data_IF_461344865817
#
_entry.id   IF_461344865817
#
_cell.length_a   1.000
_cell.length_b   1.000
_cell.length_c   1.000
_cell.angle_alpha   90.00
_cell.angle_beta   90.00
_cell.angle_gamma   90.00
#
_symmetry.space_group_name_H-M   'P 1'
#
loop_
_entity.id
_entity.type
_entity.pdbx_description
1 polymer ?
#
# COMPACT_ATOMS: atom_id res chain seq x y z
N UNK A 1 14.04 0.46 -8.62
CA UNK A 1 13.99 -0.32 -7.39
C UNK A 1 15.34 -1.48 -7.89
N UNK A 2 16.51 -1.64 -6.96
CA UNK A 2 17.21 -2.71 -7.48
C UNK A 2 16.67 -3.89 -6.44
N UNK A 3 17.62 -4.43 -6.46
CA UNK A 3 17.18 -6.16 -5.45
C UNK A 3 17.71 -6.03 -3.49
N UNK A 4 18.23 -4.96 -3.36
CA UNK A 4 17.95 -4.72 -1.92
C UNK A 4 17.22 -4.02 -1.50
N UNK A 5 16.56 -2.73 -2.03
CA UNK A 5 15.54 -1.96 -2.12
C UNK A 5 14.20 -3.41 -2.16
N UNK A 6 13.94 -4.49 -3.11
CA UNK A 6 13.23 -5.49 -3.34
C UNK A 6 13.05 -5.91 -1.74
N UNK A 7 14.54 -6.56 -1.45
CA UNK A 7 13.88 -7.54 -0.42
C UNK A 7 13.62 -6.68 0.83
N UNK A 8 14.38 -5.39 1.26
CA UNK A 8 13.62 -4.56 1.99
C UNK A 8 12.06 -4.43 2.06
N UNK A 9 11.47 -4.04 0.97
CA UNK A 9 10.35 -4.27 0.15
C UNK A 9 9.20 -5.38 0.60
N UNK A 10 9.70 -6.34 0.59
CA UNK A 10 9.33 -7.81 0.32
C UNK A 10 9.40 -8.17 2.09
N UNK A 11 10.31 -7.82 3.08
CA UNK A 11 10.34 -8.01 4.39
C UNK A 11 8.98 -6.98 4.93
N UNK A 12 9.02 -5.83 4.75
CA UNK A 12 7.99 -4.91 5.17
C UNK A 12 6.95 -5.46 4.61
N UNK A 13 6.28 -5.96 3.57
CA UNK A 13 5.17 -6.29 3.09
C UNK A 13 5.34 -7.79 3.60
N UNK A 14 5.93 -9.26 3.23
CA UNK A 14 5.50 -9.50 4.86
C UNK A 14 4.90 -9.34 6.23
N UNK A 15 6.10 -8.21 6.80
CA UNK A 15 5.55 -8.06 8.32
C UNK A 15 4.59 -7.60 8.45
N UNK A 16 3.99 -7.00 7.20
CA UNK A 16 2.52 -5.83 7.54
C UNK A 16 0.91 -7.18 6.64
N UNK A 17 1.69 -8.31 5.98
CA UNK A 17 0.55 -8.45 5.52
C UNK A 17 0.69 -10.34 5.56
N UNK A 18 1.59 -10.89 6.70
CA UNK A 18 2.13 -12.27 6.77
C UNK A 18 2.36 -13.20 5.86
N UNK A 19 2.46 -12.48 4.52
CA UNK A 19 3.32 -13.51 3.33
C UNK A 19 3.83 -12.39 2.53
N UNK A 20 4.70 -12.72 2.07
CA UNK A 20 5.66 -11.93 0.50
C UNK A 20 4.73 -11.94 -0.35
N UNK A 21 5.57 -10.60 -1.12
CA UNK A 21 4.37 -10.11 -2.11
C UNK A 21 4.44 -11.03 -3.68
N UNK A 22 3.68 -11.07 -3.67
CA UNK A 22 3.19 -11.79 -4.94
C UNK A 22 3.11 -11.38 -6.60
N UNK A 23 3.17 -11.41 -7.67
CA UNK A 23 2.53 -10.83 -8.88
C UNK A 23 1.86 -11.60 -9.70
N UNK A 24 1.64 -13.03 -9.09
CA UNK A 24 0.84 -14.01 -9.84
C UNK A 24 -0.55 -13.71 -10.47
N UNK A 25 -1.47 -13.06 -9.49
CA UNK A 25 -2.61 -12.75 -10.17
C UNK A 25 -3.21 -10.82 -9.87
N UNK A 26 -3.87 -10.71 -10.76
CA UNK A 26 -4.26 -8.89 -10.60
C UNK A 26 -4.59 -8.29 -9.05
N UNK A 27 -5.01 -9.32 -8.28
CA UNK A 27 -5.31 -8.37 -6.54
C UNK A 27 -3.97 -8.34 -6.01
N UNK A 28 -2.89 -9.66 -6.49
CA UNK A 28 -1.81 -9.37 -5.33
C UNK A 28 -0.70 -8.10 -5.76
N UNK A 29 -1.05 -7.97 -7.35
CA UNK A 29 -0.23 -6.99 -8.15
C UNK A 29 -0.36 -5.39 -7.74
N UNK A 30 -1.94 -5.77 -7.52
CA UNK A 30 -3.08 -4.45 -6.85
C UNK A 30 -2.31 -3.66 -5.45
N UNK A 31 -3.17 -5.11 -4.23
CA UNK A 31 -2.31 -5.11 -3.10
C UNK A 31 -1.11 -4.68 -3.01
N UNK A 32 -0.07 -5.42 -3.55
CA UNK A 32 1.65 -5.05 -3.62
C UNK A 32 1.35 -3.15 -3.91
N UNK A 33 1.02 -2.76 -4.57
CA UNK A 33 1.13 -1.18 -5.62
C UNK A 33 0.68 -0.29 -4.41
N UNK A 34 -0.58 -0.80 -3.16
CA UNK A 34 -0.63 -0.28 -2.28
C UNK A 34 -0.21 -0.12 -1.31
N UNK A 35 0.68 -1.47 -0.93
CA UNK A 35 1.16 -1.44 0.36
C UNK A 35 2.87 -0.41 0.51
N UNK A 36 3.19 -0.82 -1.06
CA UNK A 36 4.30 0.20 -1.46
C UNK A 36 4.11 1.63 -1.06
N UNK A 37 2.54 1.87 -1.87
CA UNK A 37 2.57 3.41 -1.55
C UNK A 37 2.16 3.63 -0.13
N UNK A 38 1.27 3.30 0.88
CA UNK A 38 1.31 3.11 1.78
C UNK A 38 2.47 3.83 2.91
N UNK A 39 3.66 2.74 2.82
CA UNK A 39 4.80 2.92 3.12
C UNK A 39 5.67 3.68 2.74
N UNK A 40 5.50 4.34 1.73
CA UNK A 40 6.12 5.66 1.27
C UNK A 40 5.52 6.95 1.86
N UNK A 41 4.39 6.91 1.55
CA UNK A 41 3.45 7.75 2.25
C UNK A 41 3.51 8.34 3.75
N UNK A 42 3.86 6.76 4.64
CA UNK A 42 4.22 6.93 6.06
C UNK A 42 6.15 7.38 6.34
N UNK A 43 6.68 7.38 5.59
CA UNK A 43 8.27 7.95 5.65
C UNK A 43 9.07 6.91 5.84
N UNK A 44 8.92 5.65 4.84
CA UNK A 44 9.77 4.61 5.05
C UNK A 44 9.92 4.35 3.36
N UNK A 45 10.71 4.77 3.12
CA UNK A 45 11.81 4.90 2.07
C UNK A 45 11.90 3.19 1.72
N UNK A 46 11.67 2.72 0.54
CA UNK A 46 11.83 1.36 -0.28
C UNK A 46 13.04 1.69 -1.51
N UNK A 47 13.32 2.73 -1.54
CA UNK A 47 14.14 2.85 -2.73
C UNK A 47 13.48 4.19 -3.63
N UNK A 48 13.86 4.15 -4.80
CA UNK A 48 13.26 5.03 -5.56
C UNK A 48 11.89 4.51 -6.56
N UNK A 49 10.79 4.92 -5.56
CA UNK A 49 9.58 4.58 -5.56
C UNK A 49 9.31 5.90 -6.50
N UNK A 50 8.32 6.15 -8.01
CA UNK A 50 7.64 7.12 -8.11
C UNK A 50 6.10 6.41 -8.14
N UNK A 51 5.39 7.44 -7.47
CA UNK A 51 3.73 7.36 -8.24
C UNK A 51 3.11 7.68 -8.77
N UNK A 52 2.39 7.48 -9.42
CA UNK A 52 1.32 8.32 -10.15
C UNK A 52 -0.64 7.75 -9.90
N UNK A 53 -1.38 8.51 -10.68
CA UNK A 53 -2.61 8.13 -10.20
C UNK A 53 -2.54 7.21 -11.67
N UNK A 54 -3.30 5.81 -11.78
CA UNK A 54 -3.65 4.96 -12.70
C UNK A 54 -5.18 4.23 -12.26
N UNK A 55 -5.77 3.46 -13.16
CA UNK A 55 -6.66 2.87 -13.20
C UNK A 55 -7.47 2.40 -11.80
N UNK A 56 -6.56 1.59 -10.53
CA UNK A 56 -6.98 0.89 -9.59
C UNK A 56 -5.71 1.90 -8.42
N UNK A 57 -5.58 3.10 -8.23
CA UNK A 57 -5.19 4.86 -7.57
C UNK A 57 -3.40 4.23 -7.97
N UNK A 58 -3.08 5.01 -6.69
CA UNK A 58 -1.49 4.98 -6.56
C UNK A 58 -0.39 3.92 -6.89
N UNK A 59 0.53 4.51 -8.25
CA UNK A 59 1.00 2.72 -9.19
C UNK A 59 2.02 3.49 -9.87
N UNK A 60 3.32 2.28 -9.01
CA UNK A 60 4.77 2.95 -9.62
C UNK A 60 4.79 1.51 -10.80
N UNK A 61 5.47 1.92 -12.09
CA UNK A 61 6.04 0.82 -12.82
C UNK A 61 7.48 0.26 -12.35
N UNK A 62 8.33 1.03 -11.72
CA UNK A 62 9.37 0.64 -10.93
C UNK A 62 9.23 -0.98 -10.28
N UNK A 63 8.25 -0.78 -9.20
CA UNK A 63 7.88 -1.67 -8.30
C UNK A 63 6.75 -2.89 -9.21
N UNK A 64 6.08 -2.41 -10.21
CA UNK A 64 5.70 -3.52 -10.90
C UNK A 64 6.57 -4.12 -11.63
N UNK A 65 7.87 -3.90 -11.92
CA UNK A 65 8.50 -4.59 -12.98
C UNK A 65 9.51 -5.35 -12.18
N UNK A 66 9.85 -5.08 -10.48
CA UNK A 66 10.23 -5.23 -9.42
C UNK A 66 9.60 -6.27 -8.99
N UNK A 67 8.45 -6.40 -8.76
CA UNK A 67 7.45 -7.68 -8.34
C UNK A 67 7.46 -8.89 -9.97
N UNK A 68 7.53 -8.38 -11.08
CA UNK A 68 7.89 -9.81 -11.83
C UNK A 68 8.65 -10.04 -11.82
N UNK A 69 10.35 -9.51 -11.20
CA UNK A 69 11.60 -10.16 -11.07
C UNK A 69 11.60 -10.79 -9.76
N UNK A 70 10.71 -9.95 -8.80
CA UNK A 70 11.03 -10.93 -7.73
C UNK A 70 9.87 -12.56 -7.75
N UNK A 71 9.22 -12.89 -8.51
CA UNK A 71 8.28 -13.79 -8.90
C UNK A 71 8.97 -14.95 -10.11
N UNK A 72 10.06 -14.35 -10.80
CA UNK A 72 10.56 -15.41 -11.86
C UNK A 72 12.03 -15.71 -10.85
N UNK A 73 12.55 -15.48 -9.67
CA UNK A 73 13.78 -15.54 -9.02
C UNK A 73 13.24 -15.78 -7.35
N UNK A 74 12.28 -16.23 -6.97
CA UNK A 74 11.80 -15.95 -5.93
C UNK A 74 12.08 -17.11 -4.94
N UNK A 75 12.48 -18.18 -5.03
CA UNK A 75 13.03 -19.14 -4.30
C UNK A 75 15.13 -17.79 -3.61
N UNK A 76 15.62 -17.57 -4.46
CA UNK A 76 16.58 -16.82 -4.15
C UNK A 76 15.88 -15.21 -3.03
N UNK A 77 14.83 -14.43 -3.54
CA UNK A 77 14.73 -13.57 -2.66
C UNK A 77 13.95 -14.23 -1.22
N UNK A 78 13.11 -15.33 -1.22
CA UNK A 78 13.16 -15.88 -0.14
C UNK A 78 13.89 -16.16 1.27
N UNK A 79 14.71 -16.89 0.53
CA UNK A 79 16.24 -16.81 0.96
C UNK A 79 17.19 -15.60 1.90
N UNK A 80 16.94 -14.82 1.29
CA UNK A 80 17.24 -13.07 1.27
C UNK A 80 16.91 -12.83 2.05
N UNK A 81 15.33 -12.99 2.03
CA UNK A 81 14.55 -12.46 3.35
C UNK A 81 14.88 -12.87 4.18
N UNK A 82 14.76 -13.87 4.49
CA UNK A 82 15.45 -14.53 5.86
C UNK A 82 16.45 -14.16 6.67
N UNK A 83 17.27 -13.40 5.80
CA UNK A 83 18.39 -12.86 6.31
C UNK A 83 18.65 -11.15 7.46
N UNK A 84 16.93 -10.66 6.56
CA UNK A 84 16.84 -9.27 6.42
C UNK A 84 15.79 -9.30 7.82
N UNK A 85 16.81 -8.15 8.62
CA UNK A 85 15.96 -7.51 9.96
C UNK A 85 15.10 -6.58 9.97
N UNK A 86 13.69 -6.18 9.96
CA UNK A 86 13.52 -4.83 10.26
C UNK A 86 14.06 -3.96 11.18
N UNK A 87 14.42 -2.82 11.28
CA UNK A 87 15.33 -1.72 12.22
C UNK A 87 14.13 -1.34 12.82
N UNK A 88 14.29 -1.41 14.51
CA UNK A 88 13.59 -1.14 15.30
C UNK A 88 12.95 0.61 14.97
N UNK A 89 13.90 1.27 14.75
CA UNK A 89 13.03 2.75 14.31
C UNK A 89 12.37 2.89 13.51
N UNK A 90 12.03 1.80 12.64
CA UNK A 90 11.04 1.72 11.71
C UNK A 90 9.67 1.15 11.94
N UNK A 91 9.52 -0.06 13.29
CA UNK A 91 8.59 -0.74 13.50
C UNK A 91 7.43 0.27 14.48
N UNK A 92 7.83 1.79 14.78
CA UNK A 92 6.19 2.21 15.28
C UNK A 92 5.32 2.81 14.11
N UNK A 93 6.21 3.20 12.71
CA UNK A 93 5.51 3.03 11.51
C UNK A 93 4.68 1.99 10.89
N UNK A 94 5.34 1.03 10.91
CA UNK A 94 5.08 -0.67 10.68
C UNK A 94 3.43 -0.77 11.14
N UNK A 95 3.74 -0.71 12.33
CA UNK A 95 2.58 -1.14 13.54
C UNK A 95 1.70 -0.28 13.15
N UNK A 96 1.73 0.96 13.36
CA UNK A 96 0.72 2.10 12.92
C UNK A 96 0.08 1.90 11.77
N UNK A 97 0.75 1.25 10.23
CA UNK A 97 0.23 0.16 8.60
C UNK A 97 -0.61 -0.81 9.50
N UNK A 98 0.39 -1.50 10.32
CA UNK A 98 -0.67 -2.60 10.53
C UNK A 98 -2.32 -1.98 10.78
N UNK A 99 -2.12 -1.60 12.15
CA UNK A 99 -3.54 -0.60 12.48
C UNK A 99 -4.54 -0.50 11.09
N UNK A 100 -3.62 0.49 10.83
CA UNK A 100 -4.66 0.81 9.70
C UNK A 100 -5.48 -0.34 8.42
N UNK A 101 -4.18 -1.52 8.55
CA UNK A 101 -4.62 -2.57 7.60
C UNK A 101 -5.68 -3.50 7.88
N UNK A 102 -5.26 -3.39 9.86
CA UNK A 102 -6.60 -4.51 10.39
C UNK A 102 -7.83 -3.89 10.78
N UNK A 103 -7.75 -2.26 10.43
CA UNK A 103 -8.86 -1.97 10.98
C UNK A 103 -9.64 -2.15 9.67
N UNK A 104 -9.78 -2.54 9.03
CA UNK A 104 -10.84 -2.77 7.62
C UNK A 104 -12.04 -3.30 7.72
N UNK A 105 -13.06 -2.64 7.72
CA UNK A 105 -14.40 -3.18 7.71
C UNK A 105 -14.87 -4.12 7.25
N UNK A 106 -15.52 -5.08 7.84
CA UNK A 106 -15.82 -6.49 7.66
C UNK A 106 -16.50 -7.11 6.15
N UNK A 107 -17.31 -6.10 5.79
CA UNK A 107 -17.87 -5.92 4.56
C UNK A 107 -16.97 -5.17 3.30
N UNK A 108 -15.55 -5.18 3.53
CA UNK A 108 -15.14 -4.67 2.71
C UNK A 108 -13.94 -5.37 2.43
N UNK A 109 -13.73 -5.99 1.47
CA UNK A 109 -12.88 -6.87 0.65
C UNK A 109 -11.22 -5.73 0.63
N UNK A 110 -10.83 -6.88 0.89
CA UNK A 110 -9.08 -6.39 1.58
C UNK A 110 -8.42 -5.89 0.20
N UNK A 111 -8.51 -6.00 -1.22
CA UNK A 111 -8.00 -5.42 -2.18
C UNK A 111 -9.07 -3.90 -2.30
N UNK A 112 -10.29 -3.93 -2.20
CA UNK A 112 -10.87 -2.53 -2.25
C UNK A 112 -10.21 -1.46 -1.14
N UNK A 113 -10.36 -2.33 0.61
CA UNK A 113 -9.78 -1.49 1.61
C UNK A 113 -8.28 -0.65 1.29
N UNK A 114 -7.27 -1.43 0.72
CA UNK A 114 -5.91 -1.23 0.44
C UNK A 114 -5.93 0.11 -0.34
N UNK A 115 -6.71 -0.10 -1.84
CA UNK A 115 -6.74 0.98 -2.82
C UNK A 115 -7.59 2.36 -2.35
N UNK A 116 -8.73 2.18 -1.63
CA UNK A 116 -9.23 3.46 -0.90
C UNK A 116 -8.17 3.85 0.02
N UNK A 117 -7.19 3.12 0.71
CA UNK A 117 -6.13 4.05 1.66
C UNK A 117 -5.64 4.57 0.88
N UNK A 118 -4.57 4.39 0.28
CA UNK A 118 -3.81 4.57 -0.85
C UNK A 118 -4.45 5.71 -1.73
N UNK A 119 -5.52 5.77 -1.68
CA UNK A 119 -6.26 6.46 -2.88
C UNK A 119 -6.65 7.93 -2.30
N UNK A 120 -7.09 7.76 -1.24
CA UNK A 120 -7.27 8.95 -0.63
C UNK A 120 -6.07 9.66 0.10
N UNK A 121 -5.01 9.04 0.56
CA UNK A 121 -3.61 9.75 0.66
C UNK A 121 -2.94 10.45 -0.54
N UNK A 122 -3.20 9.81 -1.91
CA UNK A 122 -2.44 10.48 -2.80
C UNK A 122 -3.26 11.22 -3.32
N UNK A 123 -5.05 11.57 -3.17
CA UNK A 123 -5.87 12.25 -4.06
C UNK A 123 -5.52 14.04 -2.83
N UNK A 124 -5.27 13.58 -1.66
CA UNK A 124 -5.14 14.22 -0.59
C UNK A 124 -3.73 15.31 -0.63
N UNK A 125 -2.59 14.67 -0.93
CA UNK A 125 -1.25 15.08 -1.51
C UNK A 125 -1.91 16.08 -2.77
N UNK A 126 -2.13 15.36 -3.65
CA UNK A 126 -2.31 15.90 -5.17
C UNK A 126 -3.57 17.36 -5.23
N UNK A 127 -4.65 16.80 -4.41
CA UNK A 127 -5.28 18.34 -3.91
C UNK A 127 -4.99 19.10 -2.67
N UNK A 128 -4.07 18.76 -2.38
CA UNK A 128 -3.73 19.63 -1.41
C UNK A 128 -4.64 19.75 -0.48
N UNK A 129 -5.98 18.81 -0.07
CA UNK A 129 -7.43 18.95 0.95
C UNK A 129 -7.16 17.94 1.99
N UNK A 130 -7.98 18.10 3.28
CA UNK A 130 -7.80 16.67 4.28
C UNK A 130 -9.65 16.85 4.38
N UNK A 131 -9.92 17.72 3.31
CA UNK A 131 -12.10 16.96 3.68
C UNK A 131 -11.93 16.03 2.82
N UNK A 132 -12.65 15.01 3.55
CA UNK A 132 -13.03 13.89 3.90
C UNK A 132 -14.27 13.56 2.91
N UNK A 133 -14.88 14.67 2.70
CA UNK A 133 -15.94 14.40 1.81
C UNK A 133 -16.03 14.95 0.54
N UNK A 134 -15.00 16.14 0.40
CA UNK A 134 -14.95 15.96 -0.98
C UNK A 134 -13.39 15.05 -1.95
N UNK A 135 -12.98 14.40 -0.79
CA UNK A 135 -11.82 13.41 -1.60
C UNK A 135 -12.74 12.06 -1.65
N UNK A 136 -13.64 11.66 -0.78
CA UNK A 136 -14.66 10.39 -0.90
C UNK A 136 -15.58 10.66 -2.38
N UNK A 137 -16.57 11.95 -1.89
CA UNK A 137 -16.72 11.98 -3.94
C UNK A 137 -15.84 11.62 -4.92
N UNK A 138 -14.67 12.79 -5.04
CA UNK A 138 -13.99 12.78 -6.30
C UNK A 138 -12.89 11.02 -5.67
N UNK A 139 -12.76 10.39 -5.11
CA UNK A 139 -12.71 8.98 -5.50
C UNK A 139 -13.59 8.50 -6.10
N UNK A 140 -15.29 8.46 -5.77
CA UNK A 140 -16.33 8.14 -6.52
C UNK A 140 -16.27 8.33 -7.54
N UNK A 141 -16.43 9.65 -7.79
CA UNK A 141 -16.34 9.73 -9.21
C UNK A 141 -15.27 9.14 -10.06
N UNK A 142 -14.04 9.11 -9.47
CA UNK A 142 -12.72 8.40 -10.26
C UNK A 142 -13.07 7.16 -10.83
N UNK A 143 -13.65 6.30 -9.61
CA UNK A 143 -13.63 5.25 -9.06
C UNK A 143 -15.37 4.71 -8.59
N UNK A 144 -16.17 4.78 -9.58
CA UNK A 144 -18.00 4.46 -9.24
C UNK A 144 -18.22 3.01 -8.55
N UNK A 145 -17.25 2.09 -9.10
CA UNK A 145 -17.40 0.89 -7.88
C UNK A 145 -16.92 0.62 -6.63
N UNK A 146 -16.37 1.35 -6.01
CA UNK A 146 -15.83 1.89 -5.04
C UNK A 146 -17.18 2.52 -4.04
N UNK A 147 -18.28 3.01 -5.02
CA UNK A 147 -19.47 3.61 -3.93
C UNK A 147 -19.87 2.89 -2.84
N UNK A 148 -20.55 1.31 -3.25
CA UNK A 148 -20.59 0.44 -2.36
C UNK A 148 -19.77 0.58 -0.87
N UNK A 149 -18.43 1.05 -0.75
CA UNK A 149 -17.53 1.08 -0.13
C UNK A 149 -17.35 2.19 0.41
N UNK A 150 -18.13 3.40 0.31
CA UNK A 150 -18.09 4.97 1.10
C UNK A 150 -17.63 5.15 2.71
N UNK A 151 -18.29 4.15 3.32
CA UNK A 151 -18.21 4.14 4.69
C UNK A 151 -16.77 3.84 5.15
N UNK A 152 -16.12 2.52 4.32
CA UNK A 152 -14.94 2.46 4.24
C UNK A 152 -13.63 3.26 4.26
N UNK A 153 -14.19 4.80 3.25
CA UNK A 153 -13.31 5.86 2.60
C UNK A 153 -13.73 6.49 4.46
N UNK A 154 -14.35 6.74 4.65
CA UNK A 154 -14.12 7.37 6.31
C UNK A 154 -13.53 6.81 7.11
N UNK A 155 -13.47 5.63 7.40
CA UNK A 155 -12.84 4.78 8.40
C UNK A 155 -11.55 5.13 7.81
N UNK A 156 -11.33 4.59 6.85
CA UNK A 156 -9.97 4.47 6.31
C UNK A 156 -9.02 6.14 6.54
N UNK A 157 -10.15 7.15 6.45
CA UNK A 157 -9.20 8.52 6.42
C UNK A 157 -8.90 9.14 8.22
N UNK A 158 -10.37 8.56 9.19
CA UNK A 158 -10.02 8.96 10.49
C UNK A 158 -8.78 7.92 11.18
N UNK A 159 -7.80 7.13 10.44
CA UNK A 159 -7.03 5.55 11.00
C UNK A 159 -5.98 6.39 10.18
N UNK A 160 -6.06 6.76 9.37
CA UNK A 160 -4.73 7.48 8.30
C UNK A 160 -4.17 8.45 8.98
N UNK A 161 -5.21 9.16 9.89
CA UNK A 161 -4.72 10.88 10.36
C UNK A 161 -4.65 10.70 11.84
N UNK A 162 -5.09 9.66 12.42
CA UNK A 162 -4.80 9.32 13.66
C UNK A 162 -3.58 10.08 13.89
N UNK A 163 -2.96 10.88 15.06
CA UNK A 163 -1.88 11.32 15.28
C UNK A 163 -1.26 10.14 16.32
N UNK A 164 -0.66 10.21 15.74
CA UNK A 164 0.94 9.12 16.34
C UNK A 164 2.02 10.00 17.48
#
# INVERSE_FOLDING_TARGET
MDNKNLVAYSKVHEHLLGKLPSADNYEDRIIAQKIGYLVEDAGIHLGDLSFFWHKRGPYSRSLASALRYFEKNREDFEEDCSYVKIHEYVLPRLDFLKGVIAGKPFDCPNIFWLEICASLKYLSKEGRTKDIDYLSNLLIKKKPFLKPYERAMHQSWELLNKVV
#
